data_IF_571204528472
#
_entry.id   IF_571204528472
#
_cell.length_a   1.000
_cell.length_b   1.000
_cell.length_c   1.000
_cell.angle_alpha   90.00
_cell.angle_beta   90.00
_cell.angle_gamma   90.00
#
_symmetry.space_group_name_H-M   'P 1'
#
loop_
_entity.id
_entity.type
_entity.pdbx_description
1 polymer ?
#
# COMPACT_ATOMS: atom_id res chain seq x y z
N UNK A 1 36.14 30.89 54.52
CA UNK A 1 35.79 31.60 53.15
C UNK A 1 36.49 30.40 52.49
N UNK A 2 36.21 28.80 52.45
CA UNK A 2 37.14 27.73 51.99
C UNK A 2 35.58 26.74 51.93
N UNK A 3 34.23 26.79 52.54
CA UNK A 3 33.22 26.34 51.96
C UNK A 3 32.77 26.59 50.86
N UNK A 4 32.86 27.48 50.27
CA UNK A 4 31.76 28.18 48.94
C UNK A 4 32.32 27.81 48.30
N UNK A 5 33.79 27.67 47.71
CA UNK A 5 34.35 27.52 46.51
C UNK A 5 34.54 25.71 46.34
N UNK A 6 34.08 25.34 47.25
CA UNK A 6 33.98 23.62 46.94
C UNK A 6 32.29 23.16 46.57
N UNK A 7 31.09 24.32 46.67
CA UNK A 7 30.09 23.97 46.01
C UNK A 7 29.95 24.33 44.52
N UNK A 8 30.66 25.25 44.34
CA UNK A 8 31.10 25.82 42.71
C UNK A 8 31.42 24.35 42.01
N UNK A 9 32.62 23.46 42.55
CA UNK A 9 33.57 22.81 41.64
C UNK A 9 32.16 21.88 41.35
N UNK A 10 31.50 21.44 42.06
CA UNK A 10 30.66 20.31 42.18
C UNK A 10 29.58 20.56 40.67
N UNK A 11 29.08 21.64 40.82
CA UNK A 11 28.28 22.44 40.08
C UNK A 11 28.73 22.34 39.07
N UNK A 12 30.03 22.73 38.40
CA UNK A 12 30.41 22.80 37.33
C UNK A 12 31.06 21.27 36.36
N UNK A 13 31.48 20.14 37.37
CA UNK A 13 31.70 18.71 37.25
C UNK A 13 30.06 18.62 36.42
N UNK A 14 28.98 18.22 37.93
CA UNK A 14 27.63 18.10 37.13
C UNK A 14 27.14 18.50 35.96
N UNK A 15 27.42 19.82 35.42
CA UNK A 15 26.91 20.57 34.17
C UNK A 15 27.99 20.02 33.40
N UNK A 16 29.21 19.64 32.86
CA UNK A 16 29.80 18.98 32.53
C UNK A 16 29.65 17.98 32.00
N UNK A 17 29.05 17.23 32.81
CA UNK A 17 28.64 15.47 32.54
C UNK A 17 27.74 15.48 32.39
N UNK A 18 26.16 15.72 32.27
CA UNK A 18 25.15 16.26 31.90
C UNK A 18 25.53 16.55 30.23
N UNK A 19 26.55 17.92 29.95
CA UNK A 19 26.80 18.06 28.22
C UNK A 19 27.32 16.73 27.88
N UNK A 20 27.34 16.30 28.40
CA UNK A 20 28.84 15.26 27.63
C UNK A 20 27.84 13.74 28.05
N UNK A 21 27.22 13.53 28.20
CA UNK A 21 25.81 12.63 28.04
C UNK A 21 24.84 12.50 27.34
N UNK A 22 24.52 14.20 26.94
CA UNK A 22 23.80 14.52 25.69
C UNK A 22 24.37 14.30 24.51
N UNK A 23 25.45 14.60 24.48
CA UNK A 23 25.90 14.31 23.08
C UNK A 23 26.23 13.01 22.94
N UNK A 24 26.82 12.27 23.63
CA UNK A 24 27.21 11.00 23.33
C UNK A 24 25.58 10.25 23.14
N UNK A 25 24.57 10.27 23.22
CA UNK A 25 23.16 9.87 23.08
C UNK A 25 22.95 9.82 21.46
N UNK A 26 23.60 10.52 20.57
CA UNK A 26 22.65 11.13 19.45
C UNK A 26 23.71 9.76 18.52
N UNK A 27 23.82 9.18 18.98
CA UNK A 27 24.63 8.23 17.39
C UNK A 27 24.37 6.80 17.51
N UNK A 28 23.46 6.53 18.14
CA UNK A 28 22.88 5.66 18.30
C UNK A 28 21.82 5.21 17.46
N UNK A 29 21.94 5.49 15.36
CA UNK A 29 20.98 5.27 14.65
C UNK A 29 21.34 3.62 14.49
N UNK A 30 20.78 3.07 14.54
CA UNK A 30 20.60 1.63 14.81
C UNK A 30 20.15 1.48 13.16
N UNK A 31 21.28 1.54 11.82
CA UNK A 31 20.92 1.27 10.90
C UNK A 31 20.13 -0.09 10.15
N UNK A 32 18.72 -0.14 10.32
CA UNK A 32 17.79 -1.18 9.87
C UNK A 32 18.05 -1.18 8.59
N UNK A 33 18.75 -1.85 8.03
CA UNK A 33 18.95 -2.64 6.90
C UNK A 33 17.84 -3.18 6.83
N UNK A 34 16.41 -3.07 6.51
CA UNK A 34 15.27 -3.67 6.80
C UNK A 34 15.04 -3.86 5.10
N UNK A 35 15.04 -4.89 4.32
CA UNK A 35 14.61 -4.98 2.45
C UNK A 35 12.96 -4.03 3.17
N UNK A 36 13.27 -3.52 1.72
CA UNK A 36 11.98 -3.27 1.95
C UNK A 36 10.72 -3.86 1.75
N UNK A 37 9.84 -3.47 2.21
CA UNK A 37 8.53 -5.00 2.49
C UNK A 37 8.04 -5.54 1.14
N UNK A 38 7.04 -6.07 0.69
CA UNK A 38 6.72 -6.79 0.11
C UNK A 38 5.74 -6.49 -0.44
N UNK A 39 4.80 -5.47 -1.09
CA UNK A 39 3.39 -4.78 -1.10
C UNK A 39 2.32 -5.58 -2.23
N UNK A 40 1.65 -6.25 -1.59
CA UNK A 40 0.61 -7.00 -2.47
C UNK A 40 -0.86 -6.60 -1.89
N UNK A 41 -1.25 -5.88 -3.12
CA UNK A 41 -2.52 -5.28 -3.86
C UNK A 41 -3.64 -6.88 -4.05
N UNK A 42 -4.87 -6.78 -3.50
CA UNK A 42 -5.83 -7.94 -3.74
C UNK A 42 -6.91 -7.09 -4.21
N UNK A 43 -7.27 -6.61 -5.36
CA UNK A 43 -8.91 -5.99 -5.71
C UNK A 43 -9.38 -6.93 -6.26
N UNK A 44 -10.70 -7.46 -5.83
CA UNK A 44 -11.94 -7.94 -6.27
C UNK A 44 -12.96 -7.18 -6.86
N UNK A 45 -13.56 -7.81 -7.85
CA UNK A 45 -14.37 -7.23 -8.74
C UNK A 45 -15.60 -7.66 -8.54
N UNK A 46 -16.66 -6.32 -8.28
CA UNK A 46 -17.90 -6.59 -7.86
C UNK A 46 -18.37 -6.93 -6.43
N UNK A 47 -17.34 -7.33 -5.66
CA UNK A 47 -17.44 -8.02 -4.18
C UNK A 47 -18.24 -6.69 -3.32
N UNK A 48 -19.23 -6.70 -2.53
CA UNK A 48 -20.07 -5.66 -1.63
C UNK A 48 -19.57 -6.02 -0.37
N UNK A 49 -19.61 -5.05 0.05
CA UNK A 49 -19.34 -4.89 1.42
C UNK A 49 -19.84 -6.31 2.18
N UNK A 50 -20.60 -6.52 2.53
CA UNK A 50 -22.06 -7.98 3.27
C UNK A 50 -21.31 -9.05 2.64
N UNK A 51 -20.33 -9.35 1.32
CA UNK A 51 -20.05 -10.90 0.94
C UNK A 51 -18.91 -11.60 1.52
N UNK A 52 -18.37 -10.84 2.47
CA UNK A 52 -17.25 -11.75 3.33
C UNK A 52 -18.16 -11.82 4.64
N UNK A 53 -17.18 -13.17 5.38
CA UNK A 53 -17.99 -13.74 6.84
C UNK A 53 -17.28 -13.08 7.61
N UNK A 54 -16.34 -11.75 7.71
CA UNK A 54 -16.12 -11.25 8.78
C UNK A 54 -16.88 -10.13 8.61
N UNK A 55 -17.63 -9.95 7.63
CA UNK A 55 -18.79 -8.41 7.48
C UNK A 55 -19.80 -9.11 7.71
N UNK A 56 -20.49 -10.01 8.53
CA UNK A 56 -21.26 -10.42 8.84
C UNK A 56 -22.04 -11.60 7.70
N UNK A 57 -21.48 -12.15 6.63
CA UNK A 57 -22.07 -13.00 6.32
C UNK A 57 -22.15 -14.39 6.51
N UNK A 58 -23.41 -14.76 6.36
CA UNK A 58 -23.51 -16.26 7.06
C UNK A 58 -23.43 -17.22 5.90
N UNK A 59 -23.88 -17.12 4.71
CA UNK A 59 -23.40 -17.97 3.29
C UNK A 59 -22.31 -18.44 3.26
N UNK A 60 -21.57 -16.92 2.85
CA UNK A 60 -19.97 -17.38 2.22
C UNK A 60 -19.42 -17.95 3.34
N UNK A 61 -18.47 -18.56 2.99
CA UNK A 61 -17.27 -18.99 4.20
C UNK A 61 -16.10 -18.14 3.63
N UNK A 62 -15.21 -17.64 3.92
CA UNK A 62 -13.97 -16.75 3.70
C UNK A 62 -12.88 -16.84 4.62
N UNK A 63 -12.22 -18.07 4.76
CA UNK A 63 -11.45 -18.39 6.26
C UNK A 63 -9.95 -17.85 5.72
N UNK A 64 -9.53 -17.56 4.54
CA UNK A 64 -8.30 -16.79 4.28
C UNK A 64 -8.40 -15.09 4.52
N UNK A 65 -9.36 -14.44 3.91
CA UNK A 65 -9.97 -13.03 4.71
C UNK A 65 -9.95 -12.94 5.56
N UNK A 66 -10.90 -14.02 6.73
CA UNK A 66 -11.00 -13.11 7.79
C UNK A 66 -9.91 -13.84 9.02
N UNK A 67 -8.69 -15.17 8.17
CA UNK A 67 -7.59 -14.81 8.96
C UNK A 67 -6.60 -13.47 8.72
N UNK A 68 -6.59 -12.79 7.58
CA UNK A 68 -6.26 -11.44 7.02
C UNK A 68 -6.33 -10.62 7.73
N UNK A 69 -7.67 -10.66 7.94
CA UNK A 69 -8.57 -9.83 8.52
C UNK A 69 -8.28 -9.35 10.08
N UNK A 70 -8.19 -11.07 10.73
CA UNK A 70 -8.00 -10.76 11.96
C UNK A 70 -6.24 -10.64 12.76
N UNK A 71 -5.29 -10.90 11.49
CA UNK A 71 -4.20 -10.73 11.74
C UNK A 71 -3.34 -9.15 11.47
N UNK A 72 -4.44 -8.51 10.61
CA UNK A 72 -4.11 -7.38 9.75
C UNK A 72 -4.93 -6.20 10.35
N UNK A 73 -5.14 -5.41 9.68
CA UNK A 73 -6.43 -4.33 9.76
C UNK A 73 -7.67 -4.68 8.50
N UNK A 74 -8.77 -4.89 9.43
CA UNK A 74 -9.98 -3.99 8.79
C UNK A 74 -10.20 -2.91 8.58
N UNK A 75 -10.98 -2.44 7.53
CA UNK A 75 -11.35 -1.12 7.11
C UNK A 75 -12.82 -1.09 7.24
N UNK A 76 -13.66 -1.01 8.05
CA UNK A 76 -15.14 -0.61 7.95
C UNK A 76 -15.69 -0.10 7.41
N UNK A 77 -14.70 1.29 7.40
CA UNK A 77 -15.03 2.56 6.09
C UNK A 77 -14.51 2.56 5.34
N UNK A 78 -14.18 1.75 3.95
CA UNK A 78 -13.52 1.52 3.33
C UNK A 78 -14.59 2.31 1.87
N UNK A 79 -14.66 3.76 1.05
CA UNK A 79 -14.90 4.17 -0.08
C UNK A 79 -13.97 4.27 -1.33
N UNK A 80 -14.43 3.50 -2.45
CA UNK A 80 -14.36 3.87 -3.62
C UNK A 80 -14.44 5.17 -4.14
N UNK A 81 -13.76 5.51 -5.37
CA UNK A 81 -13.80 7.11 -5.40
C UNK A 81 -15.04 6.98 -6.59
N UNK A 82 -15.54 5.50 -6.88
CA UNK A 82 -16.37 5.83 -8.34
C UNK A 82 -17.20 4.29 -8.33
N UNK A 83 -18.44 3.92 -8.09
CA UNK A 83 -19.17 3.02 -7.98
C UNK A 83 -19.23 2.02 -9.51
N UNK A 84 -18.40 2.61 -10.25
CA UNK A 84 -17.92 1.83 -11.58
C UNK A 84 -16.49 1.68 -11.78
N UNK A 85 -16.37 -0.04 -12.28
CA UNK A 85 -15.18 -0.94 -12.66
C UNK A 85 -13.93 -0.02 -13.06
N UNK A 86 -14.48 0.99 -14.16
CA UNK A 86 -13.21 1.48 -14.88
C UNK A 86 -12.87 2.98 -14.09
N UNK A 87 -13.64 3.58 -13.53
CA UNK A 87 -12.90 5.13 -12.80
C UNK A 87 -12.47 4.50 -11.51
N UNK A 88 -13.36 3.33 -11.21
CA UNK A 88 -12.81 2.69 -9.76
C UNK A 88 -11.21 2.50 -9.47
N UNK A 89 -10.90 1.98 -10.59
CA UNK A 89 -9.43 1.41 -11.39
C UNK A 89 -8.49 2.62 -11.07
N UNK A 90 -8.65 3.42 -12.31
CA UNK A 90 -8.09 4.51 -12.21
C UNK A 90 -8.11 5.22 -10.96
N UNK A 91 -8.57 5.34 -9.90
CA UNK A 91 -8.88 6.30 -8.56
C UNK A 91 -7.12 5.07 -8.25
N UNK A 92 -7.68 4.06 -8.21
CA UNK A 92 -6.71 3.12 -7.26
C UNK A 92 -5.37 2.93 -7.79
N UNK A 93 -5.08 3.03 -9.02
CA UNK A 93 -3.79 3.05 -9.73
C UNK A 93 -3.28 4.30 -10.09
N UNK A 94 -3.86 5.48 -9.85
CA UNK A 94 -3.16 6.64 -9.82
C UNK A 94 -2.97 7.81 -8.45
N UNK A 95 -3.94 7.00 -7.95
CA UNK A 95 -4.43 7.87 -6.48
C UNK A 95 -4.85 9.31 -6.90
N UNK A 96 -5.58 9.94 -7.86
CA UNK A 96 -6.16 10.59 -8.42
C UNK A 96 -7.74 10.69 -8.54
N UNK A 97 -8.34 11.61 -8.69
CA UNK A 97 -10.02 11.53 -9.02
C UNK A 97 -10.19 11.65 -10.40
N UNK A 98 -10.71 10.48 -11.03
CA UNK A 98 -11.05 9.86 -12.48
C UNK A 98 -11.54 10.69 -13.30
N UNK A 99 -11.92 11.51 -12.88
CA UNK A 99 -12.08 12.95 -13.66
C UNK A 99 -10.98 13.51 -14.75
N UNK A 100 -10.37 13.70 -13.84
CA UNK A 100 -8.77 14.29 -14.52
C UNK A 100 -8.01 13.28 -15.35
N UNK A 101 -8.26 11.82 -15.44
CA UNK A 101 -8.10 10.99 -16.71
C UNK A 101 -9.36 10.84 -17.79
N UNK A 102 -10.67 11.64 -17.34
CA UNK A 102 -11.55 11.79 -18.26
C UNK A 102 -12.29 10.38 -18.45
N UNK A 103 -12.04 9.37 -17.06
CA UNK A 103 -12.97 8.53 -17.17
C UNK A 103 -13.54 8.75 -16.16
N UNK A 104 -14.87 8.91 -16.38
CA UNK A 104 -16.04 8.98 -15.77
C UNK A 104 -17.58 7.86 -15.47
N UNK A 105 -17.10 7.31 -16.52
CA UNK A 105 -18.36 5.87 -16.80
C UNK A 105 -17.29 4.53 -16.96
N UNK A 106 -18.06 3.37 -17.38
CA UNK A 106 -17.33 2.34 -17.71
C UNK A 106 -16.97 2.68 -19.26
N UNK A 107 -15.50 1.79 -19.72
CA UNK A 107 -14.59 2.03 -21.02
C UNK A 107 -15.88 0.89 -21.60
N UNK A 108 -15.92 1.34 -22.69
CA UNK A 108 -16.75 0.79 -24.22
C UNK A 108 -15.81 0.93 -25.65
N UNK A 109 -16.48 1.02 -26.65
CA UNK A 109 -15.88 0.92 -27.87
C UNK A 109 -15.28 2.29 -27.69
N UNK A 110 -14.93 3.25 -28.60
CA UNK A 110 -14.39 4.13 -29.17
C UNK A 110 -15.65 5.33 -29.33
N UNK A 111 -16.56 4.64 -30.53
CA UNK A 111 -17.26 5.56 -30.77
C UNK A 111 -18.46 6.09 -29.64
N UNK A 112 -18.92 5.10 -28.03
CA UNK A 112 -19.49 5.24 -27.26
C UNK A 112 -18.78 5.75 -26.36
N UNK A 113 -17.40 5.95 -25.74
CA UNK A 113 -16.39 6.48 -25.17
C UNK A 113 -16.43 8.07 -25.79
N UNK A 114 -16.22 8.18 -27.12
CA UNK A 114 -16.49 9.70 -27.42
C UNK A 114 -17.65 10.12 -27.31
N UNK A 115 -19.07 9.54 -27.66
CA UNK A 115 -20.08 10.05 -27.38
C UNK A 115 -20.29 10.33 -25.82
N UNK A 116 -19.46 10.13 -25.13
CA UNK A 116 -19.81 9.97 -23.57
C UNK A 116 -18.39 11.73 -23.35
N UNK A 117 -17.74 11.54 -24.15
CA UNK A 117 -16.06 12.77 -23.76
C UNK A 117 -15.55 11.73 -22.70
N UNK A 118 -15.32 10.86 -22.79
CA UNK A 118 -14.24 9.59 -22.20
C UNK A 118 -13.09 9.66 -23.18
N UNK A 119 -12.05 9.62 -22.57
CA UNK A 119 -11.07 9.57 -23.53
C UNK A 119 -10.13 8.06 -23.41
N UNK A 120 -9.78 7.82 -24.43
CA UNK A 120 -9.23 6.45 -25.65
C UNK A 120 -8.02 6.72 -25.15
N UNK A 121 -7.08 5.89 -23.95
CA UNK A 121 -5.77 5.84 -24.41
C UNK A 121 -5.12 4.39 -24.73
N UNK A 122 -5.54 3.77 -25.05
CA UNK A 122 -5.05 2.89 -26.05
C UNK A 122 -5.10 3.22 -27.55
N UNK A 123 -3.45 2.78 -28.21
CA UNK A 123 -3.99 3.19 -29.62
C UNK A 123 -5.11 2.55 -30.76
N UNK A 124 -5.92 3.55 -31.43
CA UNK A 124 -6.63 2.85 -32.35
C UNK A 124 -6.33 1.56 -33.63
N UNK A 125 -5.14 1.18 -33.49
CA UNK A 125 -4.69 0.30 -34.19
C UNK A 125 -4.53 -1.17 -32.87
N UNK A 126 -5.09 -2.39 -33.00
CA UNK A 126 -4.94 -3.17 -32.20
C UNK A 126 -3.31 -3.97 -32.48
N UNK A 127 -2.61 -4.03 -33.51
CA UNK A 127 -1.67 -4.57 -33.77
C UNK A 127 -0.35 -3.66 -32.92
N UNK A 128 -0.64 -2.26 -32.48
CA UNK A 128 0.06 -1.77 -31.72
C UNK A 128 -0.03 -2.16 -30.08
N UNK A 129 -1.50 -2.11 -29.74
CA UNK A 129 -2.30 -2.90 -28.40
C UNK A 129 -1.83 -4.18 -27.94
N UNK A 130 -1.91 -4.79 -28.84
CA UNK A 130 -1.12 -6.18 -28.83
C UNK A 130 0.18 -5.80 -28.60
N UNK A 131 1.50 -5.34 -29.93
CA UNK A 131 2.65 -5.14 -29.10
C UNK A 131 2.85 -4.53 -27.56
N UNK A 132 1.58 -3.82 -27.27
CA UNK A 132 1.96 -3.24 -25.73
C UNK A 132 1.91 -3.88 -24.50
N UNK A 133 0.63 -5.11 -25.12
CA UNK A 133 0.35 -5.83 -23.90
C UNK A 133 1.22 -6.87 -24.27
N UNK A 134 2.04 -7.88 -24.85
CA UNK A 134 2.96 -8.35 -25.24
C UNK A 134 4.32 -7.91 -24.28
N UNK A 135 4.56 -6.64 -24.60
CA UNK A 135 6.02 -6.53 -23.90
C UNK A 135 5.51 -6.18 -22.09
N UNK A 136 4.07 -5.74 -21.65
CA UNK A 136 4.04 -5.78 -19.90
C UNK A 136 4.18 -7.52 -19.67
N UNK A 137 3.44 -8.09 -20.91
CA UNK A 137 3.41 -9.41 -19.94
C UNK A 137 4.61 -10.54 -19.93
N UNK A 138 5.88 -9.85 -21.26
CA UNK A 138 7.35 -10.31 -20.90
C UNK A 138 7.74 -9.68 -19.79
N UNK A 139 7.31 -8.36 -19.03
CA UNK A 139 8.05 -7.53 -18.35
C UNK A 139 7.02 -8.41 -16.37
N UNK A 140 6.01 -8.90 -16.81
CA UNK A 140 4.93 -9.43 -15.64
C UNK A 140 5.81 -11.08 -15.84
N UNK A 141 6.15 -11.23 -16.33
CA UNK A 141 6.65 -12.97 -16.87
C UNK A 141 8.18 -13.19 -15.98
N UNK A 142 9.03 -11.80 -15.89
CA UNK A 142 9.91 -12.06 -15.56
C UNK A 142 9.93 -11.14 -13.99
N UNK A 143 9.13 -10.73 -13.63
CA UNK A 143 8.50 -9.98 -12.18
C UNK A 143 7.93 -11.32 -11.73
N UNK A 144 7.16 -12.45 -12.78
CA UNK A 144 6.64 -13.78 -11.62
C UNK A 144 7.53 -14.50 -11.33
N UNK A 145 8.80 -15.40 -12.45
CA UNK A 145 10.08 -15.89 -11.86
C UNK A 145 10.09 -15.55 -10.93
N UNK A 146 10.05 -14.82 -9.63
CA UNK A 146 10.03 -14.93 -8.21
C UNK A 146 8.83 -15.69 -7.61
N UNK A 147 8.93 -16.92 -7.37
CA UNK A 147 7.79 -17.97 -7.06
C UNK A 147 7.39 -17.53 -6.01
N UNK A 148 5.97 -16.72 -5.59
CA UNK A 148 4.92 -16.59 -4.87
C UNK A 148 4.33 -17.93 -4.98
N UNK A 149 4.92 -19.32 -4.10
CA UNK A 149 3.93 -20.45 -3.66
C UNK A 149 3.13 -19.40 -2.30
N UNK A 150 1.74 -19.40 -2.45
CA UNK A 150 0.93 -19.48 -1.25
C UNK A 150 1.46 -20.25 -0.74
N UNK A 151 2.43 -20.25 0.45
CA UNK A 151 2.42 -20.66 2.09
C UNK A 151 1.43 -20.09 2.95
N UNK A 152 0.72 -21.41 4.00
CA UNK A 152 -0.12 -20.92 4.35
C UNK A 152 0.57 -20.46 5.92
N UNK A 153 1.79 -20.30 5.84
CA UNK A 153 2.42 -20.34 7.31
C UNK A 153 3.18 -18.44 7.19
N UNK A 154 1.93 -17.59 7.75
CA UNK A 154 1.79 -16.81 7.82
C UNK A 154 2.65 -16.17 9.22
N UNK A 155 4.06 -16.82 9.37
CA UNK A 155 4.86 -16.75 10.61
C UNK A 155 5.34 -15.47 10.69
N UNK A 156 5.77 -14.68 11.84
CA UNK A 156 5.66 -13.65 12.56
C UNK A 156 6.90 -12.70 12.17
N UNK A 157 7.79 -13.18 11.23
CA UNK A 157 9.33 -12.49 10.96
C UNK A 157 9.26 -12.07 9.72
N UNK A 158 7.73 -12.17 8.80
CA UNK A 158 7.94 -11.01 7.31
C UNK A 158 6.71 -10.05 7.82
N UNK A 159 7.48 -8.54 7.27
CA UNK A 159 6.62 -7.28 7.87
C UNK A 159 6.16 -7.34 6.30
N UNK A 160 4.92 -8.24 5.68
CA UNK A 160 4.38 -8.21 4.19
C UNK A 160 2.82 -7.18 4.68
N UNK A 161 3.32 -6.38 4.36
CA UNK A 161 1.66 -5.58 4.14
C UNK A 161 0.85 -5.91 2.77
N UNK A 162 0.01 -7.04 3.23
CA UNK A 162 -1.37 -6.88 1.97
C UNK A 162 -2.34 -5.75 2.54
N UNK A 163 -2.39 -5.15 1.47
CA UNK A 163 -3.69 -4.22 1.59
C UNK A 163 -5.18 -5.10 0.24
N UNK A 164 -6.24 -5.33 1.29
CA UNK A 164 -7.41 -5.84 0.50
C UNK A 164 -8.43 -4.25 0.43
N UNK A 165 -8.62 -3.99 -0.82
CA UNK A 165 -9.14 -3.03 -1.44
C UNK A 165 -10.18 -3.37 -2.51
#
# INVERSE_FOLDING_TARGET
MSRILRCSKWLVIFSTAVLIQTLVGCTQQKSITSNPPNILFVLADDMGYGDLSVTGNISASTPNIDLLAREGLLMEKFYVASPICSPSRVAFITGHHPSEFKIHSFLHNRAANKQRDMADYLPSDPSETNNLMVQHKALAAELSSTRLSWRSDFSSNLQRCIVLA
#
